data_IF_766899077991
#
_entry.id   IF_766899077991
#
_cell.length_a   1.000
_cell.length_b   1.000
_cell.length_c   1.000
_cell.angle_alpha   90.00
_cell.angle_beta   90.00
_cell.angle_gamma   90.00
#
_symmetry.space_group_name_H-M   'P 1'
#
loop_
_entity.id
_entity.type
_entity.pdbx_description
1 polymer ?
#
# COMPACT_ATOMS: atom_id res chain seq x y z
N UNK A 1 -7.40 -17.70 -4.39
CA UNK A 1 -7.52 -16.97 -3.73
C UNK A 1 -8.70 -16.91 -2.76
N UNK A 2 -8.73 -16.70 -1.52
CA UNK A 2 -10.48 -16.57 -0.84
C UNK A 2 -11.14 -15.53 -0.80
N UNK A 3 -11.91 -14.84 -0.25
CA UNK A 3 -12.43 -13.97 0.25
C UNK A 3 -11.75 -13.17 1.41
N UNK A 4 -11.83 -13.94 2.72
CA UNK A 4 -10.29 -13.45 3.38
C UNK A 4 -9.22 -12.68 2.75
N UNK A 5 -8.44 -13.61 2.30
CA UNK A 5 -7.46 -13.26 1.56
C UNK A 5 -6.91 -12.19 1.33
N UNK A 6 -8.22 -11.61 0.31
CA UNK A 6 -8.22 -10.65 -0.84
C UNK A 6 -8.52 -9.77 0.14
N UNK A 7 -9.82 -9.69 1.18
CA UNK A 7 -9.49 -8.55 2.23
C UNK A 7 -8.46 -8.07 2.75
N UNK A 8 -7.78 -9.17 3.31
CA UNK A 8 -6.16 -8.67 4.11
C UNK A 8 -5.31 -8.29 2.96
N UNK A 9 -4.87 -8.68 1.81
CA UNK A 9 -4.05 -7.90 1.07
C UNK A 9 -4.58 -6.73 0.83
N UNK A 10 -6.28 -6.32 0.52
CA UNK A 10 -7.10 -5.26 0.78
C UNK A 10 -5.94 -4.09 1.07
N UNK A 11 -6.13 -4.55 2.86
CA UNK A 11 -6.17 -3.72 3.71
C UNK A 11 -4.55 -3.47 4.04
N UNK A 12 -3.84 -4.12 3.43
CA UNK A 12 -2.35 -3.88 3.62
C UNK A 12 -2.18 -2.75 1.67
N UNK A 13 -2.87 -2.96 0.82
CA UNK A 13 -2.55 -2.50 -0.61
C UNK A 13 -3.20 -0.73 -0.13
N UNK A 14 -3.91 -0.77 1.15
CA UNK A 14 -4.71 0.80 1.21
C UNK A 14 -3.70 1.32 2.11
N UNK A 15 -2.96 0.32 3.44
CA UNK A 15 -2.01 1.24 4.05
C UNK A 15 -1.31 2.17 3.80
N UNK A 16 -0.58 2.29 2.67
CA UNK A 16 -0.02 2.92 2.14
C UNK A 16 -0.62 4.71 1.49
N UNK A 17 -1.46 4.44 1.47
CA UNK A 17 -2.28 5.91 1.75
C UNK A 17 -2.69 5.97 2.81
N UNK A 18 -3.41 5.21 3.40
CA UNK A 18 -3.62 5.96 5.52
C UNK A 18 -2.31 6.69 5.50
N UNK A 19 -1.64 5.97 5.54
CA UNK A 19 0.15 6.33 6.22
C UNK A 19 -0.16 7.79 5.71
N UNK A 20 0.18 7.64 4.36
CA UNK A 20 0.81 9.30 3.43
C UNK A 20 0.15 9.96 3.93
N UNK A 21 -1.26 10.06 4.24
CA UNK A 21 -1.98 10.90 5.20
C UNK A 21 -1.56 11.69 6.57
N UNK A 22 -0.95 10.27 7.39
CA UNK A 22 -0.82 10.33 8.74
C UNK A 22 0.55 11.03 9.29
N UNK A 23 1.39 10.28 7.56
CA UNK A 23 2.66 11.08 7.67
C UNK A 23 2.83 12.64 7.46
N UNK A 24 2.20 13.12 6.82
CA UNK A 24 2.10 14.81 6.01
C UNK A 24 1.21 15.37 7.40
N UNK A 25 0.16 14.69 7.84
CA UNK A 25 -0.50 15.57 9.36
C UNK A 25 0.38 15.34 10.25
N UNK A 26 1.84 14.53 10.79
CA UNK A 26 2.33 14.44 11.86
C UNK A 26 3.68 15.53 11.57
N UNK A 27 4.18 15.65 9.89
CA UNK A 27 5.21 16.61 9.93
C UNK A 27 4.50 17.91 9.80
N UNK A 28 3.47 18.31 9.42
CA UNK A 28 2.90 19.44 9.13
C UNK A 28 2.71 20.04 10.93
N UNK A 29 2.36 19.01 12.32
CA UNK A 29 2.37 19.51 13.17
C UNK A 29 3.56 19.52 13.70
N UNK A 30 4.76 18.91 13.50
CA UNK A 30 6.15 19.32 13.40
C UNK A 30 6.82 20.47 13.45
N UNK A 31 6.09 20.99 12.09
CA UNK A 31 7.15 22.02 12.02
C UNK A 31 6.35 23.56 12.38
N UNK A 32 4.94 23.31 12.60
CA UNK A 32 4.28 24.40 13.42
C UNK A 32 4.31 24.38 14.30
N UNK A 33 5.01 23.40 15.16
CA UNK A 33 4.99 23.42 16.67
C UNK A 33 5.94 24.12 17.07
N UNK A 34 7.43 23.48 15.77
CA UNK A 34 8.90 23.84 16.17
C UNK A 34 8.79 25.91 15.88
N UNK A 35 8.20 25.96 15.01
CA UNK A 35 7.65 27.51 14.53
C UNK A 35 6.97 28.30 15.77
N UNK A 36 6.29 27.84 16.33
CA UNK A 36 5.65 28.26 17.46
C UNK A 36 6.36 28.19 18.86
N UNK A 37 7.05 27.30 19.15
CA UNK A 37 8.16 27.37 20.19
C UNK A 37 9.42 26.63 19.91
N UNK A 38 10.45 27.56 20.07
CA UNK A 38 11.72 27.54 19.87
C UNK A 38 12.87 26.28 20.33
N UNK A 39 12.15 25.84 21.99
CA UNK A 39 12.51 24.81 22.35
C UNK A 39 11.87 23.37 21.69
N UNK A 40 13.03 22.36 21.36
CA UNK A 40 12.14 20.79 21.18
C UNK A 40 11.34 20.63 22.16
N UNK A 41 10.46 19.68 22.12
CA UNK A 41 9.28 19.44 22.76
C UNK A 41 10.52 17.74 23.01
N UNK A 42 10.22 17.48 24.63
CA UNK A 42 10.64 16.66 25.40
C UNK A 42 10.54 15.48 24.40
N UNK A 43 9.11 15.27 24.25
CA UNK A 43 8.54 13.98 23.51
C UNK A 43 8.82 13.87 21.69
N UNK A 44 9.88 14.92 21.22
CA UNK A 44 10.34 14.98 19.81
C UNK A 44 10.98 13.53 19.66
N UNK A 45 12.20 13.70 20.38
CA UNK A 45 12.47 12.28 19.71
C UNK A 45 12.25 10.78 19.81
N UNK A 46 10.89 10.86 20.36
CA UNK A 46 10.10 9.40 20.50
C UNK A 46 9.48 9.27 19.06
N UNK A 47 8.95 10.77 19.04
CA UNK A 47 7.29 10.79 17.83
C UNK A 47 8.36 10.54 16.28
N UNK A 48 9.69 11.61 16.38
CA UNK A 48 10.39 10.95 15.19
C UNK A 48 11.08 9.56 14.67
N UNK A 49 11.71 9.52 15.84
CA UNK A 49 11.88 7.66 15.59
C UNK A 49 10.92 6.77 15.54
N UNK A 50 9.64 7.18 16.11
CA UNK A 50 8.62 6.06 16.00
C UNK A 50 7.90 6.12 14.47
N UNK A 51 7.73 7.57 13.99
CA UNK A 51 7.58 7.62 12.54
C UNK A 51 8.56 7.51 11.39
N UNK A 52 9.56 7.32 12.02
CA UNK A 52 10.51 6.69 11.07
C UNK A 52 10.49 5.39 10.84
N UNK A 53 10.76 4.67 12.06
CA UNK A 53 10.07 2.91 11.90
C UNK A 53 8.71 3.12 11.46
N UNK A 54 7.86 3.54 11.09
CA UNK A 54 6.63 3.32 10.27
C UNK A 54 6.46 3.64 9.11
N UNK A 55 7.58 4.38 8.74
CA UNK A 55 7.90 4.60 7.10
C UNK A 55 9.04 3.29 6.80
N UNK A 56 9.66 2.67 7.56
CA UNK A 56 10.69 1.95 6.75
C UNK A 56 9.91 0.65 6.90
N UNK A 57 8.58 0.61 7.85
CA UNK A 57 8.13 -0.93 7.67
C UNK A 57 6.55 -0.80 6.29
N UNK A 58 6.42 0.29 6.43
CA UNK A 58 5.69 0.59 4.89
C UNK A 58 6.19 0.84 3.64
N UNK A 59 7.54 1.06 3.65
CA UNK A 59 8.51 0.77 2.35
C UNK A 59 8.61 -0.63 2.42
N UNK A 60 8.98 -1.24 3.80
CA UNK A 60 9.00 -2.68 3.47
C UNK A 60 7.91 -3.54 3.11
N UNK A 61 6.87 -3.46 3.68
CA UNK A 61 5.55 -3.84 3.24
C UNK A 61 5.16 -3.60 1.47
N UNK A 62 5.52 -2.46 1.37
CA UNK A 62 5.09 -1.89 -0.52
C UNK A 62 6.06 -2.88 -1.12
N UNK A 63 7.21 -3.41 -0.96
CA UNK A 63 8.07 -4.06 -1.56
C UNK A 63 7.53 -5.40 -1.54
N UNK A 64 6.99 -6.24 -0.24
CA UNK A 64 6.11 -7.23 0.09
C UNK A 64 5.26 -7.41 -1.06
N UNK A 65 4.35 -6.51 -0.76
CA UNK A 65 3.43 -5.73 -1.76
C UNK A 65 3.83 -6.43 -3.79
N UNK A 66 4.51 -5.28 -3.48
CA UNK A 66 4.93 -5.30 -5.48
C UNK A 66 5.03 -6.98 -5.27
N UNK A 67 5.97 -7.80 -4.56
CA UNK A 67 6.56 -9.68 -5.32
C UNK A 67 5.18 -9.79 -5.14
N UNK A 68 4.16 -10.01 -3.73
CA UNK A 68 2.43 -10.46 -3.99
C UNK A 68 1.87 -10.48 -5.31
N UNK A 69 1.80 -9.28 -5.66
CA UNK A 69 1.13 -8.93 -6.86
C UNK A 69 1.89 -9.58 -7.96
N UNK A 70 3.39 -9.19 -8.44
CA UNK A 70 3.55 -10.02 -9.57
C UNK A 70 3.73 -11.54 -9.21
N UNK A 71 3.55 -11.80 -7.98
CA UNK A 71 3.50 -13.61 -8.42
C UNK A 71 2.05 -13.94 -8.58
N UNK A 72 1.07 -13.19 -7.93
CA UNK A 72 -0.38 -13.20 -8.27
C UNK A 72 -0.20 -13.03 -9.76
N UNK A 73 -0.15 -11.84 -10.76
CA UNK A 73 -0.53 -11.42 -12.26
C UNK A 73 0.35 -12.95 -13.02
N UNK A 74 1.11 -13.66 -12.55
CA UNK A 74 2.05 -14.68 -13.49
C UNK A 74 1.48 -16.01 -12.77
N UNK A 75 1.06 -16.33 -11.75
CA UNK A 75 0.30 -17.75 -11.49
C UNK A 75 -1.39 -17.67 -11.72
N UNK A 76 -1.98 -16.63 -12.18
CA UNK A 76 -3.09 -16.04 -12.59
C UNK A 76 -3.47 -16.37 -13.93
N UNK A 77 -4.69 -17.38 -14.77
CA UNK A 77 -5.11 -17.69 -15.72
C UNK A 77 -5.89 -16.65 -16.22
N UNK A 78 -6.15 -15.94 -15.41
CA UNK A 78 -7.52 -14.20 -15.51
C UNK A 78 -7.05 -13.01 -16.43
N UNK A 79 -5.94 -12.79 -15.89
CA UNK A 79 -5.31 -12.33 -16.95
C UNK A 79 -4.61 -12.56 -18.59
N UNK A 80 -4.85 -12.23 -19.56
CA UNK A 80 -4.29 -12.84 -20.77
C UNK A 80 -3.03 -12.96 -20.99
N UNK A 81 -2.27 -13.38 -21.53
CA UNK A 81 -1.25 -13.67 -21.79
C UNK A 81 0.04 -12.82 -21.97
N UNK A 82 -0.51 -11.86 -23.05
CA UNK A 82 0.07 -10.74 -24.04
C UNK A 82 0.24 -9.78 -22.95
N UNK A 83 -1.47 -9.44 -21.77
CA UNK A 83 -1.59 -8.23 -21.24
C UNK A 83 -0.49 -8.60 -19.96
N UNK A 84 -0.31 -9.90 -19.13
CA UNK A 84 0.40 -10.14 -18.46
C UNK A 84 2.04 -9.27 -18.43
N UNK A 85 3.02 -8.96 -19.43
CA UNK A 85 4.03 -8.33 -19.17
C UNK A 85 4.11 -6.67 -19.24
N UNK A 86 2.35 -6.27 -20.02
CA UNK A 86 1.90 -4.83 -19.82
C UNK A 86 1.57 -4.60 -18.15
N UNK A 87 0.88 -5.47 -17.61
CA UNK A 87 0.47 -5.07 -16.18
C UNK A 87 1.66 -5.28 -15.10
N UNK A 88 2.98 -6.02 -15.20
CA UNK A 88 3.91 -6.05 -14.95
C UNK A 88 4.75 -4.50 -14.78
N UNK A 89 4.71 -4.10 -15.75
CA UNK A 89 5.19 -2.61 -15.74
C UNK A 89 4.45 -1.68 -15.08
N UNK A 90 2.99 -2.07 -15.40
CA UNK A 90 2.10 -0.82 -14.76
C UNK A 90 2.17 -1.12 -13.08
N UNK A 91 1.88 -2.36 -12.32
CA UNK A 91 2.46 -2.40 -11.27
C UNK A 91 3.82 -2.21 -10.71
N UNK A 92 4.72 -2.02 -11.60
CA UNK A 92 5.86 -1.89 -11.01
C UNK A 92 6.24 -0.48 -10.82
N UNK A 93 6.16 -0.14 -12.18
CA UNK A 93 6.08 1.69 -11.87
C UNK A 93 4.57 2.51 -11.45
N UNK A 94 3.44 1.81 -11.58
CA UNK A 94 2.14 2.65 -11.26
C UNK A 94 2.31 2.23 -9.82
N UNK A 95 3.37 1.36 -9.09
CA UNK A 95 3.22 0.71 -7.60
C UNK A 95 1.77 1.06 -6.81
N UNK A 96 1.97 1.55 -5.59
CA UNK A 96 0.98 2.17 -4.61
C UNK A 96 -0.62 2.28 -5.66
N UNK A 97 -0.52 2.70 -6.50
CA UNK A 97 -1.39 3.52 -7.52
C UNK A 97 -2.52 1.94 -7.82
N UNK A 98 -1.01 1.46 -9.01
CA UNK A 98 -1.60 0.65 -9.77
C UNK A 98 -2.22 -0.79 -8.89
N UNK A 99 -1.48 -1.41 -7.70
CA UNK A 99 -2.12 -2.43 -6.68
C UNK A 99 -3.79 -1.91 -6.82
N UNK A 100 -4.29 -1.58 -6.21
CA UNK A 100 -5.75 -1.25 -5.62
C UNK A 100 -6.11 -1.51 -6.84
N UNK A 101 -6.14 -0.70 -8.39
CA UNK A 101 -7.09 -1.08 -9.38
C UNK A 101 -6.56 -2.85 -9.79
N UNK A 102 -5.57 -3.06 -9.89
CA UNK A 102 -5.29 -4.64 -10.02
C UNK A 102 -6.25 -5.21 -9.41
N UNK A 103 -5.67 -5.27 -7.90
CA UNK A 103 -6.79 -6.17 -7.20
C UNK A 103 -8.29 -6.06 -7.01
N UNK A 104 -8.92 -4.70 -7.29
CA UNK A 104 -10.26 -4.61 -8.02
C UNK A 104 -10.83 -5.47 -9.36
N UNK A 105 -9.89 -5.73 -9.89
CA UNK A 105 -9.91 -6.21 -11.44
C UNK A 105 -9.59 -7.30 -11.44
N UNK A 106 -8.59 -8.28 -11.25
CA UNK A 106 -8.24 -9.49 -11.21
C UNK A 106 -8.18 -10.38 -10.05
N UNK A 107 -8.93 -9.78 -8.48
CA UNK A 107 -8.78 -10.36 -7.05
C UNK A 107 -10.34 -10.54 -6.90
N UNK A 108 -11.15 -9.10 -6.60
CA UNK A 108 -12.24 -8.79 -6.26
C UNK A 108 -13.47 -9.11 -7.02
N UNK A 109 -13.28 -8.58 -8.23
CA UNK A 109 -14.39 -8.92 -9.10
C UNK A 109 -14.89 -10.09 -9.61
N UNK A 110 -14.10 -11.45 -9.77
CA UNK A 110 -14.08 -12.95 -10.07
C UNK A 110 -14.32 -13.69 -8.55
N UNK A 111 -13.75 -13.09 -7.78
CA UNK A 111 -14.04 -13.69 -5.95
C UNK A 111 -15.96 -13.46 -5.98
N UNK A 112 -16.14 -12.07 -6.40
CA UNK A 112 -17.66 -11.64 -6.00
C UNK A 112 -18.78 -12.39 -7.13
N UNK A 113 -18.27 -12.79 -8.31
CA UNK A 113 -19.21 -12.84 -9.69
C UNK A 113 -19.23 -14.34 -9.24
N UNK A 114 -18.37 -15.16 -8.43
CA UNK A 114 -18.31 -16.75 -8.22
C UNK A 114 -19.22 -17.13 -7.30
N UNK A 115 -19.44 -15.94 -6.15
CA UNK A 115 -20.30 -15.94 -5.39
C UNK A 115 -21.77 -15.87 -4.97
N UNK A 116 -22.16 -15.02 -6.46
CA UNK A 116 -23.67 -14.68 -7.35
C UNK A 116 -24.12 -15.69 -8.14
N UNK A 117 -22.98 -16.90 -8.49
CA UNK A 117 -23.22 -17.47 -9.50
C UNK A 117 -24.34 -18.83 -8.63
#
# INVERSE_FOLDING_TARGET
MSKGKAIVLAVFTLWPFVYMFLFFATIVILITSAAAKPEPPQDMPLLFGGIFIMHIATMLEIMGLLVVYIVHLFKTDRVPQDQKALWAVVIFLGNVLAMPVYWYLYIWKPLRLAAES
#
